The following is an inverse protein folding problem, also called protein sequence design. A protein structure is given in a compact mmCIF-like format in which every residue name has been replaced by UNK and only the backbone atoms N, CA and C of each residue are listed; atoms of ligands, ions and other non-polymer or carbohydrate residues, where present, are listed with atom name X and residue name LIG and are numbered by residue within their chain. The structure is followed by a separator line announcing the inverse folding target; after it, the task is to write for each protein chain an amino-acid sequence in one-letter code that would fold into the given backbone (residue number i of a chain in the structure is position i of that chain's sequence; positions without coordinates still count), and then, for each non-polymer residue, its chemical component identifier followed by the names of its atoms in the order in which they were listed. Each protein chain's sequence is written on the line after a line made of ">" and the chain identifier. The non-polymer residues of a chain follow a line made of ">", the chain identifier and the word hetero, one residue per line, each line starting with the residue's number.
data_IF_313336547848
#
_entry.id   IF_313336547848
#
_cell.length_a   1.000
_cell.length_b   1.000
_cell.length_c   1.000
_cell.angle_alpha   90.00
_cell.angle_beta   90.00
_cell.angle_gamma   90.00
#
_symmetry.space_group_name_H-M   'P 1'
#
loop_
_entity.id
_entity.type
_entity.pdbx_description
1 polymer ?
#
# COMPACT_ATOMS: atom_id res chain seq x y z
N UNK A 1 45.90 61.31 -16.26
CA UNK A 1 46.90 61.60 -15.35
C UNK A 1 48.62 60.90 -15.91
N UNK A 2 48.45 59.92 -15.40
CA UNK A 2 49.67 59.22 -15.97
C UNK A 2 50.40 59.09 -17.24
N UNK A 3 49.29 58.94 -18.70
CA UNK A 3 49.75 59.13 -20.09
C UNK A 3 50.27 60.32 -20.49
N UNK A 4 49.59 61.57 -19.56
CA UNK A 4 50.02 63.09 -20.22
C UNK A 4 51.60 63.18 -19.73
N UNK A 5 51.99 62.24 -17.95
CA UNK A 5 53.11 62.58 -18.06
C UNK A 5 54.39 61.91 -18.71
N UNK A 6 53.68 60.44 -19.29
CA UNK A 6 54.77 60.08 -19.75
C UNK A 6 54.89 60.27 -21.63
N UNK A 7 54.18 61.06 -22.05
CA UNK A 7 54.35 61.59 -23.08
C UNK A 7 55.22 62.93 -22.93
N UNK A 8 54.80 63.69 -21.43
CA UNK A 8 55.34 64.96 -21.35
C UNK A 8 57.37 64.47 -21.25
N UNK A 9 57.29 63.24 -21.10
CA UNK A 9 58.59 62.91 -20.53
C UNK A 9 59.22 62.32 -22.31
N UNK A 10 58.51 61.71 -22.50
CA UNK A 10 58.84 61.33 -24.19
C UNK A 10 59.10 62.63 -25.12
N UNK A 11 58.27 63.77 -24.64
CA UNK A 11 59.07 65.06 -25.32
C UNK A 11 60.25 65.19 -25.29
N UNK A 12 60.66 65.79 -23.43
CA UNK A 12 61.61 66.02 -22.96
C UNK A 12 62.98 65.06 -23.71
N UNK A 13 62.58 63.94 -23.85
CA UNK A 13 63.93 62.31 -24.02
C UNK A 13 64.04 63.12 -25.80
N UNK A 14 63.03 63.37 -26.65
CA UNK A 14 63.18 63.68 -27.58
C UNK A 14 63.85 64.84 -27.91
N UNK A 15 63.61 66.27 -27.42
CA UNK A 15 63.92 67.02 -27.17
C UNK A 15 65.88 66.98 -26.57
N UNK A 16 65.95 66.17 -25.67
CA UNK A 16 67.45 65.74 -25.60
C UNK A 16 68.23 65.15 -26.55
N UNK A 17 67.67 63.95 -27.29
CA UNK A 17 68.24 63.50 -28.49
C UNK A 17 68.54 64.17 -29.61
N UNK A 18 67.72 65.27 -30.19
CA UNK A 18 67.85 66.04 -30.89
C UNK A 18 69.37 66.96 -30.67
N UNK A 19 68.97 67.47 -29.33
CA UNK A 19 70.02 68.37 -28.74
C UNK A 19 71.51 67.47 -28.62
N UNK A 20 71.28 66.38 -28.41
CA UNK A 20 72.69 65.50 -28.49
C UNK A 20 73.09 65.24 -29.96
N UNK A 21 72.10 65.35 -30.85
CA UNK A 21 72.52 65.36 -31.98
C UNK A 21 73.26 66.76 -32.91
N UNK A 22 72.52 67.41 -32.94
CA UNK A 22 73.01 68.80 -33.43
C UNK A 22 74.18 69.11 -32.50
N UNK A 23 74.68 68.63 -30.53
CA UNK A 23 76.09 68.87 -30.18
C UNK A 23 77.21 68.02 -30.81
N UNK A 24 76.78 66.85 -31.56
CA UNK A 24 77.41 66.01 -32.28
C UNK A 24 77.62 66.39 -33.78
N UNK A 25 77.08 67.36 -34.02
CA UNK A 25 77.05 67.76 -35.49
C UNK A 25 78.23 68.95 -35.24
N UNK A 26 78.28 69.70 -33.75
CA UNK A 26 79.16 70.60 -33.88
C UNK A 26 80.14 70.39 -33.10
N UNK A 27 79.91 69.88 -32.35
CA UNK A 27 81.80 69.27 -32.08
C UNK A 27 82.24 68.10 -33.11
N UNK A 28 82.98 68.71 -33.74
CA UNK A 28 83.71 67.96 -35.54
C UNK A 28 85.22 67.99 -34.88
N UNK A 29 85.44 67.20 -34.59
CA UNK A 29 87.27 66.61 -34.49
C UNK A 29 87.62 67.25 -32.78
N UNK A 30 86.80 66.68 -32.10
CA UNK A 30 87.73 65.60 -30.88
C UNK A 30 87.22 64.72 -30.03
N UNK A 31 88.31 63.70 -29.84
CA UNK A 31 88.53 62.62 -29.60
C UNK A 31 87.38 62.05 -27.88
N UNK A 32 86.14 62.01 -28.49
CA UNK A 32 84.81 61.74 -27.60
C UNK A 32 84.25 60.73 -27.53
N UNK A 33 85.54 59.66 -26.73
CA UNK A 33 85.19 58.11 -26.90
C UNK A 33 83.78 57.58 -26.52
N UNK A 34 83.68 56.28 -26.24
CA UNK A 34 82.70 55.42 -26.24
C UNK A 34 81.75 55.90 -25.48
N UNK A 35 81.90 56.87 -24.19
CA UNK A 35 81.09 57.02 -23.66
C UNK A 35 79.58 58.25 -24.09
N UNK A 36 80.13 58.50 -24.86
CA UNK A 36 79.09 59.81 -25.43
C UNK A 36 77.95 58.43 -26.77
N UNK A 37 78.59 57.65 -27.88
CA UNK A 37 78.08 56.34 -28.11
C UNK A 37 77.45 55.82 -27.20
N UNK A 38 77.23 55.62 -26.07
CA UNK A 38 77.04 54.70 -24.88
C UNK A 38 75.53 55.61 -24.20
N UNK A 39 76.03 57.17 -24.56
CA UNK A 39 74.63 57.67 -23.84
C UNK A 39 73.87 57.87 -24.82
N UNK A 40 74.16 57.97 -26.07
CA UNK A 40 73.58 57.84 -27.26
C UNK A 40 72.51 56.56 -27.07
N UNK A 41 73.19 55.33 -27.23
CA UNK A 41 72.30 54.18 -26.97
C UNK A 41 71.20 54.38 -25.91
N UNK A 42 71.84 54.64 -24.72
CA UNK A 42 70.91 54.95 -23.36
C UNK A 42 70.14 55.75 -23.58
N UNK A 43 69.70 56.72 -24.62
CA UNK A 43 68.35 57.57 -24.49
C UNK A 43 67.67 57.00 -26.06
N UNK A 44 68.38 56.00 -27.12
CA UNK A 44 67.49 55.47 -27.88
C UNK A 44 67.05 54.43 -27.18
N UNK A 45 67.51 53.57 -26.52
CA UNK A 45 67.28 52.25 -25.48
C UNK A 45 65.49 53.51 -24.29
N UNK A 46 66.25 54.77 -23.79
CA UNK A 46 65.04 54.96 -23.08
C UNK A 46 63.89 55.16 -23.61
N UNK A 47 64.40 55.86 -24.45
CA UNK A 47 62.79 56.46 -25.53
C UNK A 47 62.24 55.15 -26.19
N UNK A 48 62.85 53.70 -26.49
CA UNK A 48 62.24 52.44 -26.89
C UNK A 48 61.11 52.14 -25.77
N UNK A 49 61.75 52.34 -24.63
CA UNK A 49 60.92 51.91 -23.28
C UNK A 49 59.63 52.91 -23.05
N UNK A 50 59.95 54.27 -23.16
CA UNK A 50 58.76 55.09 -22.73
C UNK A 50 57.40 54.47 -24.17
N UNK A 51 58.09 54.16 -24.95
CA UNK A 51 57.15 54.17 -26.24
C UNK A 51 56.60 52.92 -25.84
N UNK A 52 57.26 52.33 -25.51
CA UNK A 52 57.23 50.25 -24.97
C UNK A 52 55.89 50.55 -24.37
N UNK A 53 56.01 51.29 -23.00
CA UNK A 53 55.34 51.66 -22.21
C UNK A 53 53.77 52.40 -22.25
N UNK A 54 53.97 53.68 -23.54
CA UNK A 54 53.06 54.44 -23.61
C UNK A 54 51.98 53.25 -24.73
N UNK A 55 52.42 51.98 -25.53
CA UNK A 55 51.43 51.34 -25.75
C UNK A 55 51.04 50.33 -25.40
N UNK A 56 51.72 50.18 -24.16
CA UNK A 56 50.79 49.08 -22.67
C UNK A 56 49.83 49.67 -21.87
N UNK A 57 50.33 50.92 -21.63
CA UNK A 57 48.63 51.57 -20.90
C UNK A 57 47.28 51.79 -21.62
N UNK A 58 47.07 51.56 -22.78
CA UNK A 58 45.39 51.89 -23.50
C UNK A 58 45.21 50.42 -23.03
N UNK A 59 46.34 49.32 -23.28
CA UNK A 59 45.75 48.04 -23.10
C UNK A 59 45.49 47.83 -21.46
N UNK A 60 46.10 48.25 -20.82
CA UNK A 60 46.00 47.61 -19.19
C UNK A 60 44.74 48.63 -18.60
N UNK A 61 44.42 50.02 -18.92
CA UNK A 61 43.59 50.40 -18.96
C UNK A 61 41.88 49.86 -19.18
N UNK A 62 42.10 49.62 -20.66
CA UNK A 62 40.91 48.57 -21.18
C UNK A 62 41.11 47.59 -20.30
N UNK A 63 41.84 46.97 -19.83
CA UNK A 63 42.15 45.53 -19.08
C UNK A 63 41.02 45.93 -17.72
N UNK A 64 41.48 46.92 -17.21
CA UNK A 64 41.22 47.35 -15.53
C UNK A 64 39.47 47.72 -16.45
N UNK A 65 39.12 48.76 -16.95
CA UNK A 65 37.55 48.87 -17.44
C UNK A 65 36.85 47.39 -18.01
N UNK A 66 37.39 46.41 -18.14
CA UNK A 66 36.61 45.44 -18.70
C UNK A 66 36.52 44.43 -17.19
N UNK A 67 37.56 44.27 -15.91
CA UNK A 67 37.68 43.79 -14.82
C UNK A 67 36.29 44.56 -14.35
N UNK A 68 36.45 45.83 -14.30
CA UNK A 68 35.06 46.88 -13.21
C UNK A 68 33.92 46.32 -13.98
N UNK A 69 33.44 46.55 -15.30
CA UNK A 69 32.55 46.00 -15.62
C UNK A 69 32.18 44.30 -15.76
N UNK A 70 32.97 43.38 -15.31
CA UNK A 70 32.45 42.02 -15.17
C UNK A 70 32.51 42.18 -13.73
N UNK A 71 33.07 42.72 -12.64
CA UNK A 71 32.40 43.01 -11.19
C UNK A 71 31.26 43.47 -11.04
N UNK A 72 31.07 44.50 -11.67
CA UNK A 72 29.39 44.83 -11.50
C UNK A 72 28.38 44.02 -12.25
N UNK A 73 28.99 42.98 -13.29
CA UNK A 73 27.70 42.29 -13.83
C UNK A 73 27.71 41.03 -12.92
N UNK A 74 28.77 40.69 -12.30
CA UNK A 74 28.96 39.67 -10.75
C UNK A 74 28.24 40.27 -10.41
N UNK A 75 28.76 41.33 -9.52
CA UNK A 75 27.72 41.68 -8.13
C UNK A 75 26.02 42.19 -8.15
N UNK A 76 25.80 42.28 -10.02
CA UNK A 76 24.43 42.15 -9.93
C UNK A 76 23.23 40.98 -10.07
N UNK A 77 24.27 39.97 -10.82
CA UNK A 77 24.14 38.68 -10.66
C UNK A 77 23.91 37.87 -9.12
N UNK A 78 25.07 38.21 -8.70
CA UNK A 78 24.95 37.81 -6.96
C UNK A 78 23.60 38.18 -6.17
N UNK A 79 23.51 39.46 -6.60
CA UNK A 79 22.44 40.14 -5.39
C UNK A 79 20.89 39.60 -6.34
N UNK A 80 20.47 39.39 -7.70
CA UNK A 80 19.39 39.02 -8.25
C UNK A 80 19.56 37.27 -7.68
N UNK A 81 20.62 36.43 -7.89
CA UNK A 81 20.49 34.94 -7.01
C UNK A 81 20.28 35.06 -5.54
N UNK A 82 20.55 36.21 -4.72
CA UNK A 82 20.20 35.95 -3.67
C UNK A 82 18.57 36.36 -2.94
N UNK A 83 18.30 37.12 -3.50
CA UNK A 83 16.69 37.48 -3.87
C UNK A 83 16.00 36.48 -4.41
N UNK A 84 16.29 36.12 -5.29
CA UNK A 84 15.59 34.80 -5.75
C UNK A 84 15.94 33.36 -4.83
N UNK A 85 16.62 33.35 -3.99
CA UNK A 85 16.97 32.53 -3.06
C UNK A 85 16.23 32.48 -1.85
N UNK A 86 16.14 34.40 -1.09
CA UNK A 86 15.01 34.05 -0.16
C UNK A 86 14.24 34.33 -0.67
N UNK A 87 13.31 34.55 -1.78
CA UNK A 87 12.01 34.38 -2.18
C UNK A 87 11.64 32.72 -1.87
N UNK A 88 12.96 31.69 -2.45
CA UNK A 88 12.86 29.91 -2.66
C UNK A 88 12.37 29.48 -1.39
N UNK A 89 13.54 30.46 -0.17
CA UNK A 89 13.14 29.70 1.27
C UNK A 89 11.84 30.43 1.74
N UNK A 90 10.93 31.51 1.53
CA UNK A 90 9.84 32.10 1.94
C UNK A 90 8.80 30.66 1.42
N UNK A 91 8.64 30.42 -0.20
CA UNK A 91 7.92 29.91 -0.63
C UNK A 91 8.50 28.25 0.11
N UNK A 92 9.25 27.59 0.10
CA UNK A 92 9.71 26.71 1.12
C UNK A 92 8.78 26.26 2.58
N UNK A 93 8.94 27.48 3.21
CA UNK A 93 8.62 27.32 4.42
C UNK A 93 6.78 27.66 4.42
N UNK A 94 6.48 28.40 3.21
CA UNK A 94 4.45 27.91 3.15
C UNK A 94 4.49 27.03 2.77
N UNK A 95 5.21 26.00 1.73
CA UNK A 95 4.76 24.78 1.23
C UNK A 95 4.62 24.19 2.67
N UNK A 96 5.63 24.13 3.31
CA UNK A 96 6.12 23.49 4.66
C UNK A 96 5.03 23.15 5.48
N UNK A 97 4.89 24.64 5.89
CA UNK A 97 3.50 25.27 6.40
C UNK A 97 2.11 24.31 6.18
N UNK A 98 1.88 24.35 4.86
CA UNK A 98 0.62 23.58 4.17
C UNK A 98 0.56 22.18 4.54
N UNK A 99 1.98 21.64 4.08
CA UNK A 99 1.74 20.28 4.14
C UNK A 99 1.75 19.49 5.86
N UNK A 100 2.33 20.15 6.93
CA UNK A 100 2.14 20.08 8.36
C UNK A 100 0.69 20.38 8.53
N UNK A 101 -0.24 21.49 8.32
CA UNK A 101 -1.61 21.94 8.33
C UNK A 101 -2.85 20.52 7.65
N UNK A 102 -2.32 20.02 6.68
CA UNK A 102 -2.59 19.10 6.10
C UNK A 102 -2.57 17.63 6.71
N UNK A 103 -1.36 17.40 6.99
CA UNK A 103 -1.21 16.07 7.93
C UNK A 103 -2.02 15.81 9.33
N UNK A 104 -2.18 17.36 9.67
CA UNK A 104 -2.75 17.13 11.33
C UNK A 104 -4.35 16.97 10.79
N UNK A 105 -4.95 17.66 9.53
CA UNK A 105 -6.35 17.44 9.28
C UNK A 105 -6.66 16.29 8.83
N UNK A 106 -5.58 15.52 8.58
CA UNK A 106 -5.61 14.20 7.73
C UNK A 106 -6.43 13.17 9.28
N UNK A 107 -5.13 13.27 9.98
CA UNK A 107 -4.99 12.63 11.04
C UNK A 107 -6.23 13.12 12.04
N UNK A 108 -6.51 14.17 11.96
CA UNK A 108 -7.79 14.73 12.63
C UNK A 108 -9.36 13.80 12.22
N UNK A 109 -9.73 13.95 10.48
CA UNK A 109 -10.16 13.34 9.94
C UNK A 109 -10.23 11.44 9.80
N UNK A 110 -9.26 11.28 10.14
CA UNK A 110 -9.11 9.35 10.34
C UNK A 110 -9.38 9.28 11.61
N UNK A 111 -9.11 9.99 12.78
CA UNK A 111 -9.93 9.18 13.98
C UNK A 111 -11.20 9.67 14.23
N UNK A 112 -11.70 11.02 13.45
CA UNK A 112 -12.84 10.94 13.20
C UNK A 112 -14.00 9.94 12.84
N UNK A 113 -13.58 9.46 11.38
CA UNK A 113 -13.80 8.54 11.14
C UNK A 113 -14.01 7.13 11.53
N UNK A 114 -13.17 6.92 12.18
CA UNK A 114 -12.87 5.40 12.51
C UNK A 114 -13.56 5.69 14.03
N UNK A 115 -13.82 6.83 14.98
CA UNK A 115 -14.85 6.70 15.73
C UNK A 115 -16.18 6.63 15.26
N UNK A 116 -16.71 7.62 14.52
CA UNK A 116 -18.07 7.62 13.66
C UNK A 116 -18.56 6.32 13.13
N UNK A 117 -17.34 5.19 12.50
CA UNK A 117 -18.10 3.76 12.06
C UNK A 117 -17.82 3.03 13.33
N UNK A 118 -16.98 2.99 14.07
CA UNK A 118 -17.46 2.45 15.06
C UNK A 118 -18.77 2.62 15.78
N UNK A 119 -19.16 3.62 16.11
CA UNK A 119 -20.31 3.91 17.06
C UNK A 119 -21.73 3.71 16.08
N UNK A 120 -21.79 4.04 14.83
CA UNK A 120 -22.77 4.22 13.72
C UNK A 120 -22.45 2.62 13.37
N UNK A 121 -21.68 1.87 13.09
CA UNK A 121 -21.51 0.04 13.30
C UNK A 121 -21.84 -0.88 13.89
N UNK A 122 -21.65 -0.04 15.16
CA UNK A 122 -22.47 -0.96 16.30
C UNK A 122 -23.85 -0.41 16.22
N UNK A 123 -24.33 0.68 16.26
CA UNK A 123 -26.02 0.68 16.08
C UNK A 123 -26.45 -0.20 15.20
N UNK A 124 -26.16 -0.19 14.03
CA UNK A 124 -26.58 -0.92 13.01
C UNK A 124 -26.22 -2.31 13.26
N UNK A 125 -25.10 -2.82 13.87
CA UNK A 125 -25.11 -4.07 14.18
C UNK A 125 -26.48 -4.56 15.28
N UNK A 126 -26.41 -3.64 15.93
CA UNK A 126 -27.85 -3.98 17.30
C UNK A 126 -29.20 -4.09 16.37
N UNK A 127 -29.20 -2.94 15.76
CA UNK A 127 -30.37 -3.00 14.90
C UNK A 127 -30.65 -4.23 14.37
N UNK A 128 -30.18 -4.68 13.37
CA UNK A 128 -29.91 -5.91 12.26
C UNK A 128 -30.10 -7.15 12.71
N UNK A 129 -30.19 -7.19 14.41
CA UNK A 129 -30.92 -8.43 15.36
C UNK A 129 -32.13 -8.84 14.98
N UNK A 130 -32.81 -8.12 14.97
CA UNK A 130 -34.14 -7.49 14.36
C UNK A 130 -34.22 -7.97 12.62
N UNK A 131 -34.97 -8.98 12.59
CA UNK A 131 -35.51 -9.79 11.33
C UNK A 131 -35.76 -8.62 10.34
N UNK A 132 -37.06 -7.87 10.70
CA UNK A 132 -37.48 -6.54 9.90
C UNK A 132 -36.33 -5.73 9.32
N UNK A 133 -35.65 -5.52 10.38
CA UNK A 133 -34.70 -4.69 9.75
C UNK A 133 -33.55 -5.30 8.65
N UNK A 134 -33.33 -6.32 8.95
CA UNK A 134 -32.51 -7.28 7.75
C UNK A 134 -33.43 -7.15 6.40
N UNK A 135 -34.98 -7.17 6.34
CA UNK A 135 -35.58 -7.46 5.55
C UNK A 135 -35.15 -5.67 5.23
N UNK A 136 -35.25 -4.86 5.47
CA UNK A 136 -35.29 -3.62 5.48
C UNK A 136 -33.85 -3.44 4.55
N UNK A 137 -33.16 -3.60 4.77
CA UNK A 137 -31.93 -3.77 4.29
C UNK A 137 -31.73 -4.41 2.90
N UNK A 138 -32.45 -5.59 2.36
CA UNK A 138 -33.06 -6.35 1.54
C UNK A 138 -33.58 -5.69 0.63
N UNK A 139 -34.52 -4.50 0.85
CA UNK A 139 -34.85 -3.91 -0.01
C UNK A 139 -34.32 -3.00 -0.43
N UNK A 140 -32.91 -2.29 0.12
CA UNK A 140 -31.91 -1.49 -0.36
C UNK A 140 -31.49 -1.70 -1.80
N UNK A 141 -30.61 -1.04 -2.14
CA UNK A 141 -29.91 -1.56 -3.63
C UNK A 141 -28.32 -1.23 -3.00
N UNK A 142 -27.96 -1.29 -1.35
CA UNK A 142 -26.45 -0.70 -0.97
C UNK A 142 -26.20 -1.86 -0.18
N UNK A 143 -26.82 -3.07 -0.24
CA UNK A 143 -26.00 -4.48 0.43
C UNK A 143 -24.58 -4.79 -0.53
N UNK A 144 -24.72 -4.91 -1.87
CA UNK A 144 -23.31 -5.33 -2.55
C UNK A 144 -22.53 -3.81 -2.57
N UNK A 145 -22.75 -2.60 -1.91
CA UNK A 145 -21.76 -1.73 -1.56
C UNK A 145 -21.03 -2.09 -0.14
N UNK A 146 -21.93 -2.47 1.02
CA UNK A 146 -21.99 -2.80 2.12
C UNK A 146 -20.74 -4.33 2.12
N UNK A 147 -21.17 -4.77 1.57
CA UNK A 147 -20.31 -6.36 1.35
C UNK A 147 -18.99 -6.11 0.63
N UNK A 148 -18.78 -4.99 -0.46
CA UNK A 148 -17.79 -4.60 -0.85
C UNK A 148 -16.55 -3.65 0.04
N UNK A 149 -17.58 -3.04 0.78
CA UNK A 149 -16.97 -2.24 1.70
C UNK A 149 -16.30 -2.93 3.36
N UNK A 150 -17.11 -4.47 3.41
CA UNK A 150 -16.82 -5.06 4.37
C UNK A 150 -15.52 -6.10 4.35
N UNK A 151 -15.39 -6.27 2.56
CA UNK A 151 -14.61 -7.21 2.16
C UNK A 151 -12.95 -6.03 2.53
N UNK A 152 -12.88 -5.48 1.91
CA UNK A 152 -12.05 -4.08 1.75
C UNK A 152 -11.54 -3.92 3.61
N UNK A 153 -12.34 -3.76 3.90
CA UNK A 153 -12.12 -3.45 5.58
C UNK A 153 -11.47 -4.62 6.40
N UNK A 154 -12.05 -5.65 5.84
CA UNK A 154 -11.47 -6.64 6.77
C UNK A 154 -9.62 -6.92 5.73
N UNK A 155 -9.38 -7.27 4.68
CA UNK A 155 -8.26 -7.06 4.49
C UNK A 155 -7.49 -6.01 4.67
N UNK A 156 -7.79 -4.67 4.68
CA UNK A 156 -6.76 -3.92 5.24
C UNK A 156 -6.39 -3.87 6.92
N UNK A 157 -7.55 -4.68 7.29
CA UNK A 157 -7.42 -4.24 9.12
C UNK A 157 -6.87 -5.66 9.35
N UNK A 158 -6.81 -6.45 8.43
CA UNK A 158 -5.56 -7.54 8.70
C UNK A 158 -3.87 -7.47 9.04
N UNK A 159 -4.17 -6.99 7.20
CA UNK A 159 -2.58 -6.35 6.48
C UNK A 159 -1.97 -5.54 7.51
N UNK A 160 -3.06 -4.61 8.48
CA UNK A 160 -2.19 -3.81 9.10
C UNK A 160 -1.63 -4.46 10.64
N UNK A 161 -2.35 -5.00 11.08
CA UNK A 161 -2.85 -5.97 12.54
C UNK A 161 -1.95 -7.51 12.31
N UNK A 162 -1.38 -7.92 11.55
CA UNK A 162 -0.96 -9.11 11.24
C UNK A 162 -0.74 -10.20 12.03
N UNK A 163 -0.09 -9.53 13.10
CA UNK A 163 0.44 -10.26 14.11
C UNK A 163 -0.39 -10.37 15.65
N UNK A 164 -0.82 -9.29 16.42
CA UNK A 164 -1.92 -9.08 16.96
C UNK A 164 -2.76 -7.55 16.93
N UNK A 165 -4.00 -8.32 16.94
CA UNK A 165 -5.29 -7.35 16.96
C UNK A 165 -5.02 -6.47 17.46
N UNK A 166 -5.31 -5.23 17.89
CA UNK A 166 -5.68 -4.02 18.61
C UNK A 166 -6.55 -4.20 19.85
N UNK A 167 -6.89 -3.19 20.78
CA UNK A 167 -7.43 -4.00 21.81
C UNK A 167 -9.18 -4.16 21.30
N UNK A 168 -10.07 -4.69 22.10
CA UNK A 168 -10.88 -4.95 21.95
C UNK A 168 -12.10 -3.80 21.88
N UNK A 169 -11.78 -2.60 22.34
CA UNK A 169 -12.51 -1.17 22.74
C UNK A 169 -11.84 -0.29 21.95
N UNK A 170 -10.86 -0.65 20.67
CA UNK A 170 -10.69 0.09 19.95
C UNK A 170 -11.70 0.37 19.07
N UNK A 171 -11.56 1.54 18.24
CA UNK A 171 -12.43 2.21 17.76
C UNK A 171 -12.39 1.08 16.29
N UNK A 172 -11.41 0.70 15.51
CA UNK A 172 -10.99 -0.15 14.64
C UNK A 172 -11.11 -1.75 14.73
N UNK A 173 -10.94 -2.15 16.03
CA UNK A 173 -11.80 -3.68 16.66
C UNK A 173 -13.15 -3.49 16.78
N UNK A 174 -13.80 -2.33 17.09
CA UNK A 174 -15.51 -2.09 17.48
C UNK A 174 -16.18 -2.39 15.92
N UNK A 175 -15.21 -0.91 15.22
CA UNK A 175 -15.41 -1.19 13.85
C UNK A 175 -16.07 -2.60 12.50
N UNK A 176 -14.42 -3.18 12.85
CA UNK A 176 -14.74 -4.14 12.38
C UNK A 176 -15.36 -5.69 12.63
N UNK A 177 -15.52 -5.56 13.78
CA UNK A 177 -16.43 -6.58 14.60
C UNK A 177 -17.69 -5.95 13.95
N UNK A 178 -18.08 -4.85 14.17
CA UNK A 178 -19.62 -4.54 14.08
C UNK A 178 -19.84 -4.76 12.66
N UNK A 179 -19.20 -4.59 11.98
CA UNK A 179 -19.56 -5.32 9.88
C UNK A 179 -19.55 -6.65 10.08
N UNK A 180 -18.64 -7.18 10.39
CA UNK A 180 -19.21 -8.67 10.67
C UNK A 180 -20.06 -9.22 11.06
N UNK A 181 -20.16 -8.19 12.43
CA UNK A 181 -21.78 -8.72 13.03
C UNK A 181 -23.07 -8.38 12.20
N UNK A 182 -23.35 -7.25 11.48
CA UNK A 182 -24.02 -7.12 10.79
C UNK A 182 -24.09 -8.08 9.45
N UNK A 183 -23.00 -8.23 9.17
CA UNK A 183 -23.32 -9.43 7.97
C UNK A 183 -23.54 -10.79 8.33
N UNK A 184 -23.52 -11.22 9.74
CA UNK A 184 -23.71 -12.47 10.75
C UNK A 184 -25.31 -12.47 10.74
N UNK A 185 -26.03 -10.85 11.15
CA UNK A 185 -26.92 -10.88 11.13
C UNK A 185 -28.04 -11.37 9.65
N UNK A 186 -27.29 -10.61 8.65
CA UNK A 186 -28.04 -10.50 7.37
C UNK A 186 -27.77 -12.01 6.98
N UNK A 187 -27.17 -12.86 7.36
CA UNK A 187 -27.04 -14.39 6.92
C UNK A 187 -27.74 -14.94 7.33
N UNK A 188 -27.95 -14.84 8.90
CA UNK A 188 -28.79 -15.43 10.05
C UNK A 188 -30.54 -15.58 9.55
N UNK A 189 -31.13 -14.35 8.55
CA UNK A 189 -32.21 -14.60 7.85
C UNK A 189 -32.43 -15.51 6.47
N UNK A 190 -33.38 -16.01 5.94
CA UNK A 190 -33.32 -17.09 4.47
C UNK A 190 -32.89 -15.96 3.60
N UNK A 191 -33.45 -14.97 3.78
CA UNK A 191 -33.62 -14.29 2.29
C UNK A 191 -32.06 -13.34 2.10
N UNK A 192 -31.50 -13.35 3.49
CA UNK A 192 -30.08 -12.61 3.57
C UNK A 192 -29.47 -13.76 3.03
N UNK A 193 -29.15 -14.69 3.90
CA UNK A 193 -28.29 -15.77 2.98
C UNK A 193 -28.41 -15.79 1.80
N UNK A 194 -29.70 -16.14 1.47
CA UNK A 194 -30.01 -16.14 -0.05
C UNK A 194 -29.00 -15.23 -1.18
N UNK A 195 -29.76 -14.37 -0.71
CA UNK A 195 -29.04 -12.95 -1.47
C UNK A 195 -27.34 -13.35 -1.18
N UNK A 196 -26.44 -13.34 0.09
CA UNK A 196 -25.13 -13.32 0.12
C UNK A 196 -24.84 -14.74 -0.89
N UNK A 197 -25.24 -15.66 -1.63
CA UNK A 197 -24.50 -16.60 -2.35
C UNK A 197 -25.25 -16.71 -3.37
N UNK A 198 -25.78 -15.36 -4.05
CA UNK A 198 -26.58 -15.51 -5.49
C UNK A 198 -25.81 -14.00 -5.74
N UNK A 199 -25.97 -13.11 -5.09
CA UNK A 199 -24.97 -11.83 -5.63
C UNK A 199 -23.39 -11.90 -5.69
N UNK A 200 -22.55 -11.12 -6.49
CA UNK A 200 -21.72 -11.15 -7.18
C UNK A 200 -20.66 -10.77 -5.73
N UNK A 201 -21.06 -9.58 -5.58
CA UNK A 201 -20.42 -9.04 -4.00
C UNK A 201 -20.34 -9.98 -2.94
N UNK A 202 -21.48 -10.59 -2.80
CA UNK A 202 -21.80 -11.54 -1.35
C UNK A 202 -20.98 -12.57 -1.44
N UNK A 203 -21.05 -13.26 -2.91
CA UNK A 203 -19.90 -14.50 -3.35
C UNK A 203 -18.48 -13.76 -3.22
N UNK A 204 -18.29 -12.59 -3.27
CA UNK A 204 -16.86 -12.37 -3.26
C UNK A 204 -16.08 -11.83 -1.71
N UNK A 205 -17.32 -11.66 -0.89
CA UNK A 205 -16.91 -11.09 0.69
C UNK A 205 -17.12 -13.19 1.19
N UNK A 206 -17.83 -13.87 0.58
CA UNK A 206 -17.53 -15.32 1.16
C UNK A 206 -16.15 -15.88 1.29
N UNK A 207 -15.70 -15.91 0.09
CA UNK A 207 -14.48 -16.07 -0.53
C UNK A 207 -13.27 -15.59 0.24
N UNK A 208 -13.40 -14.22 0.48
CA UNK A 208 -12.28 -13.35 1.54
C UNK A 208 -12.57 -13.75 2.42
N UNK A 209 -13.88 -13.99 3.38
CA UNK A 209 -13.65 -14.36 4.53
C UNK A 209 -12.70 -15.67 4.38
N UNK A 210 -13.18 -16.75 3.77
CA UNK A 210 -11.97 -18.02 3.61
C UNK A 210 -11.08 -17.96 3.41
N UNK A 211 -10.48 -17.05 2.46
CA UNK A 211 -8.98 -16.70 2.82
C UNK A 211 -8.76 -15.99 3.90
N UNK A 212 -8.95 -15.34 4.64
CA UNK A 212 -8.56 -14.56 5.45
C UNK A 212 -8.61 -15.46 6.77
N UNK A 213 -9.88 -16.03 7.29
CA UNK A 213 -10.09 -16.81 8.33
C UNK A 213 -8.65 -17.62 9.33
N UNK A 214 -7.88 -18.48 7.97
CA UNK A 214 -6.63 -18.89 8.43
C UNK A 214 -5.73 -17.92 9.03
N UNK A 215 -5.47 -16.85 8.45
CA UNK A 215 -4.49 -15.63 9.09
C UNK A 215 -4.89 -14.85 10.05
N UNK A 216 -5.85 -15.29 10.46
CA UNK A 216 -6.68 -14.15 11.60
C UNK A 216 -5.72 -14.79 13.26
N UNK A 217 -5.30 -13.86 13.56
CA UNK A 217 -4.44 -14.09 15.32
C UNK A 217 -4.83 -14.75 16.20
N UNK A 218 -4.28 -15.75 16.75
CA UNK A 218 -4.71 -16.75 17.81
C UNK A 218 -4.62 -16.24 18.75
N UNK A 219 -5.87 -15.33 20.15
CA UNK A 219 -5.92 -15.13 21.28
C UNK A 219 -6.71 -13.63 20.69
N UNK A 220 -5.97 -12.73 20.52
CA UNK A 220 -6.41 -11.47 20.01
C UNK A 220 -7.54 -11.14 19.20
N UNK A 221 -7.53 -12.37 17.88
CA UNK A 221 -8.69 -12.53 16.83
C UNK A 221 -9.50 -13.35 17.10
N UNK A 222 -9.95 -13.94 17.98
CA UNK A 222 -11.00 -14.92 18.79
C UNK A 222 -12.46 -13.95 18.22
N UNK A 223 -12.46 -12.86 18.77
CA UNK A 223 -13.82 -12.26 18.57
C UNK A 223 -13.92 -12.55 17.13
N UNK A 224 -13.01 -11.97 16.18
CA UNK A 224 -13.75 -11.75 14.84
C UNK A 224 -13.50 -13.17 14.70
N UNK A 225 -12.66 -14.26 14.43
CA UNK A 225 -13.07 -15.81 14.02
C UNK A 225 -14.90 -15.93 14.48
N UNK A 226 -15.00 -15.77 15.54
CA UNK A 226 -16.70 -16.22 16.23
C UNK A 226 -17.29 -15.36 15.26
N UNK A 227 -17.65 -14.23 14.79
CA UNK A 227 -18.13 -13.82 13.75
C UNK A 227 -17.91 -14.03 12.43
N UNK A 228 -16.96 -14.57 11.99
CA UNK A 228 -17.03 -15.22 10.49
C UNK A 228 -17.16 -16.38 10.78
N UNK A 229 -16.75 -17.60 11.35
CA UNK A 229 -17.52 -18.59 11.58
C UNK A 229 -19.10 -19.01 11.81
N UNK A 230 -19.46 -17.69 12.34
CA UNK A 230 -21.36 -17.66 12.45
C UNK A 230 -21.72 -17.02 11.10
N UNK A 231 -21.12 -16.05 10.30
CA UNK A 231 -21.02 -16.01 9.06
C UNK A 231 -21.49 -17.03 8.35
N UNK A 232 -20.47 -17.74 8.26
CA UNK A 232 -20.29 -19.24 6.91
C UNK A 232 -21.07 -20.42 7.52
N UNK A 233 -21.53 -20.25 9.10
CA UNK A 233 -22.12 -21.44 9.67
C UNK A 233 -24.16 -20.87 9.00
N UNK A 234 -24.44 -19.73 9.24
CA UNK A 234 -25.14 -19.18 8.45
C UNK A 234 -25.88 -19.66 7.17
N UNK A 235 -24.34 -18.96 6.33
CA UNK A 235 -24.59 -19.33 5.01
C UNK A 235 -24.52 -21.01 4.58
N UNK A 236 -23.85 -21.49 5.81
CA UNK A 236 -24.04 -23.35 5.12
C UNK A 236 -25.58 -24.01 5.45
N UNK A 237 -26.33 -23.40 6.01
CA UNK A 237 -28.01 -23.76 6.07
C UNK A 237 -28.41 -23.52 4.34
N UNK A 238 -27.92 -22.73 3.65
CA UNK A 238 -28.32 -22.56 2.29
C UNK A 238 -27.55 -23.77 1.53
N UNK A 239 -28.92 -24.37 0.66
CA UNK A 239 -28.20 -25.32 -0.18
C UNK A 239 -26.98 -24.87 -0.84
N UNK A 240 -27.58 -24.09 -1.52
CA UNK A 240 -26.17 -23.23 -2.14
C UNK A 240 -25.01 -22.43 -1.91
N UNK A 241 -25.34 -22.27 -0.48
CA UNK A 241 -24.05 -21.73 0.70
C UNK A 241 -22.85 -23.19 1.31
N UNK A 242 -24.12 -24.22 0.83
CA UNK A 242 -23.36 -25.74 1.33
C UNK A 242 -22.01 -25.92 0.42
N UNK A 243 -22.72 -26.07 -0.73
CA UNK A 243 -22.33 -26.28 -1.99
C UNK A 243 -20.77 -25.22 -2.09
N UNK A 244 -21.01 -24.18 -2.13
CA UNK A 244 -20.22 -22.95 -2.16
C UNK A 244 -18.77 -23.37 -1.18
N UNK A 245 -18.77 -24.31 0.19
CA UNK A 245 -18.63 -23.96 1.18
C UNK A 245 -17.88 -25.43 1.33
N UNK A 246 -18.17 -26.15 0.87
CA UNK A 246 -18.25 -28.00 1.53
C UNK A 246 -16.91 -28.40 0.29
N UNK A 247 -16.30 -27.60 -0.33
CA UNK A 247 -15.20 -28.27 -0.99
C UNK A 247 -13.88 -27.35 -0.45
N UNK A 248 -13.82 -26.15 -0.19
CA UNK A 248 -12.92 -25.25 0.86
C UNK A 248 -12.13 -25.81 1.49
N UNK A 249 -11.23 -26.58 1.28
CA UNK A 249 -10.06 -27.19 1.89
C UNK A 249 -9.27 -26.00 3.17
N UNK A 250 -9.11 -24.89 2.67
CA UNK A 250 -8.50 -24.13 3.90
C UNK A 250 -9.75 -23.64 5.18
N UNK A 251 -10.68 -24.04 4.40
CA UNK A 251 -12.00 -23.50 6.15
C UNK A 251 -11.84 -25.03 6.96
N UNK A 252 -11.85 -26.42 6.20
CA UNK A 252 -11.84 -27.75 6.84
C UNK A 252 -10.41 -27.80 7.40
N UNK A 253 -9.67 -27.15 7.21
CA UNK A 253 -8.37 -26.99 8.04
C UNK A 253 -8.40 -26.13 9.19
N UNK A 254 -8.79 -25.30 8.97
CA UNK A 254 -9.32 -24.26 10.19
C UNK A 254 -10.11 -24.53 11.04
N UNK A 255 -11.20 -25.19 10.50
CA UNK A 255 -12.44 -25.81 11.37
C UNK A 255 -11.49 -27.20 12.42
N UNK A 256 -10.51 -27.94 12.00
CA UNK A 256 -10.04 -28.57 12.31
C UNK A 256 -9.06 -28.52 13.37
N UNK A 257 -8.23 -27.28 13.18
CA UNK A 257 -7.13 -27.11 13.85
C UNK A 257 -7.96 -26.31 15.44
N UNK A 258 -8.88 -25.21 15.11
CA UNK A 258 -9.65 -25.05 15.97
C UNK A 258 -10.38 -26.03 16.91
N UNK A 259 -10.76 -27.41 16.71
CA UNK A 259 -11.36 -28.44 17.19
C UNK A 259 -10.20 -28.92 18.07
N UNK A 260 -9.50 -29.27 17.60
CA UNK A 260 -7.76 -29.79 18.07
C UNK A 260 -7.52 -28.80 19.94
N UNK A 261 -7.80 -27.34 19.12
CA UNK A 261 -7.15 -26.63 20.02
C UNK A 261 -8.26 -26.52 20.93
N UNK A 262 -7.87 -27.09 22.35
CA UNK A 262 -9.07 -26.82 23.65
C UNK A 262 -8.89 -25.43 24.36
N UNK A 263 -8.63 -24.28 23.72
CA UNK A 263 -7.92 -23.05 24.34
C UNK A 263 -9.79 -22.33 24.04
N UNK A 264 -10.81 -22.47 23.25
CA UNK A 264 -11.81 -21.52 23.17
C UNK A 264 -12.77 -22.25 22.96
N UNK A 265 -13.93 -23.09 24.14
CA UNK A 265 -14.89 -23.60 24.13
C UNK A 265 -15.73 -23.05 22.72
N UNK A 266 -15.96 -21.89 22.97
CA UNK A 266 -17.03 -21.12 21.96
C UNK A 266 -16.64 -21.24 20.48
N UNK A 267 -15.37 -20.97 19.81
CA UNK A 267 -14.91 -21.20 19.10
C UNK A 267 -15.44 -22.99 18.25
N UNK A 268 -14.54 -23.78 19.57
CA UNK A 268 -15.10 -25.33 19.09
C UNK A 268 -15.90 -25.43 19.22
N UNK A 269 -17.15 -25.02 19.80
CA UNK A 269 -18.57 -25.46 19.81
C UNK A 269 -19.15 -25.21 18.25
N UNK A 270 -18.44 -23.46 17.97
CA UNK A 270 -18.88 -23.19 16.73
C UNK A 270 -18.76 -24.10 15.69
N UNK A 271 -17.33 -24.17 15.45
CA UNK A 271 -16.50 -24.76 14.68
C UNK A 271 -16.99 -26.68 14.57
N UNK A 272 -17.76 -27.45 15.51
CA UNK A 272 -18.56 -28.18 15.46
C UNK A 272 -19.61 -27.90 14.60
N UNK A 273 -20.35 -26.98 15.14
CA UNK A 273 -21.65 -26.93 14.57
C UNK A 273 -21.87 -26.56 12.39
N UNK A 274 -20.43 -25.51 12.58
CA UNK A 274 -20.09 -25.50 11.20
C UNK A 274 -20.01 -27.12 10.50
N UNK A 275 -18.92 -27.72 11.06
CA UNK A 275 -18.82 -28.77 10.29
C UNK A 275 -20.05 -29.73 10.37
N UNK A 276 -20.79 -29.99 11.36
CA UNK A 276 -21.76 -30.62 11.40
C UNK A 276 -22.86 -30.27 9.81
N UNK A 277 -22.96 -29.22 9.63
CA UNK A 277 -23.71 -29.03 8.32
C UNK A 277 -23.00 -28.86 6.91
N UNK A 278 -21.98 -28.52 7.43
CA UNK A 278 -21.20 -28.99 5.95
C UNK A 278 -20.57 -30.88 5.58
N UNK A 279 -21.24 -31.62 7.01
CA UNK A 279 -21.09 -33.01 6.82
C UNK A 279 -22.72 -33.56 6.44
N UNK A 280 -23.81 -32.84 6.61
CA UNK A 280 -24.99 -33.39 6.42
C UNK A 280 -25.43 -33.79 4.93
N UNK A 281 -24.81 -33.25 4.47
CA UNK A 281 -24.94 -34.22 3.18
C UNK A 281 -23.86 -33.92 1.64
N UNK A 282 -23.36 -34.82 1.30
CA UNK A 282 -22.40 -34.68 0.50
C UNK A 282 -22.64 -34.56 -1.11
N UNK A 283 -22.51 -33.40 -2.13
CA UNK A 283 -22.76 -33.41 -3.28
C UNK A 283 -21.25 -34.09 -4.12
N UNK A 284 -20.96 -34.84 -4.00
CA UNK A 284 -20.24 -35.66 -4.68
C UNK A 284 -18.90 -36.36 -3.58
N UNK A 285 -18.36 -37.50 -4.36
CA UNK A 285 -17.41 -38.48 -4.08
C UNK A 285 -16.07 -37.50 -3.75
N UNK A 286 -15.84 -36.49 -4.76
CA UNK A 286 -14.77 -35.96 -4.88
C UNK A 286 -14.47 -35.17 -3.03
N UNK A 287 -15.83 -34.27 -2.96
CA UNK A 287 -15.90 -33.70 -1.60
C UNK A 287 -16.34 -34.72 -0.35
N UNK A 288 -16.62 -35.62 -0.53
CA UNK A 288 -16.48 -36.84 0.59
C UNK A 288 -15.13 -37.20 0.80
N UNK A 289 -14.41 -37.09 0.46
CA UNK A 289 -12.83 -37.84 0.21
C UNK A 289 -11.78 -36.60 0.68
N UNK A 290 -12.24 -35.11 0.40
CA UNK A 290 -12.19 -34.11 0.92
C UNK A 290 -11.81 -34.15 1.99
N UNK A 291 -12.92 -34.35 2.83
CA UNK A 291 -13.40 -34.49 4.49
C UNK A 291 -12.88 -35.31 4.85
N UNK A 292 -12.88 -36.52 4.02
CA UNK A 292 -12.02 -37.85 4.78
C UNK A 292 -11.12 -37.39 5.38
N UNK A 293 -10.17 -37.13 4.54
CA UNK A 293 -8.71 -37.11 4.56
C UNK A 293 -8.58 -35.65 5.73
N UNK A 294 -9.36 -34.83 6.09
CA UNK A 294 -9.27 -33.81 7.17
C UNK A 294 -10.25 -33.67 8.45
N UNK A 295 -10.58 -34.75 8.40
CA UNK A 295 -12.25 -34.57 9.60
C UNK A 295 -11.46 -35.24 10.92
N UNK A 296 -11.19 -34.55 12.00
CA UNK A 296 -10.20 -34.85 13.42
C UNK A 296 -11.12 -36.31 13.78
N UNK A 297 -11.22 -37.04 13.11
CA UNK A 297 -12.41 -38.21 13.55
C UNK A 297 -11.51 -38.83 15.41
N UNK A 298 -10.73 -38.79 15.43
CA UNK A 298 -9.77 -39.49 16.72
C UNK A 298 -10.12 -38.27 17.78
N UNK A 299 -10.01 -37.43 17.79
CA UNK A 299 -10.36 -36.05 18.72
C UNK A 299 -12.03 -35.90 18.86
N UNK A 300 -12.89 -36.22 17.39
CA UNK A 300 -14.63 -36.06 17.60
C UNK A 300 -14.46 -37.65 18.25
N UNK A 301 -13.78 -38.39 18.52
CA UNK A 301 -14.82 -39.95 19.77
C UNK A 301 -14.07 -39.36 21.06
N UNK A 302 -13.21 -38.46 21.34
CA UNK A 302 -12.93 -38.03 22.13
C UNK A 302 -13.88 -37.31 22.96
N UNK A 303 -14.10 -36.03 21.87
CA UNK A 303 -15.34 -34.94 22.39
C UNK A 303 -16.62 -36.12 22.57
N UNK A 304 -17.17 -36.94 21.48
CA UNK A 304 -17.88 -37.42 22.39
C UNK A 304 -18.18 -38.48 23.76
N UNK A 305 -17.10 -38.27 24.24
CA UNK A 305 -17.45 -38.45 25.55
C UNK A 305 -17.12 -37.30 27.04
N UNK A 306 -16.87 -36.24 26.35
CA UNK A 306 -16.63 -35.25 27.10
C UNK A 306 -18.25 -34.94 27.81
N UNK A 307 -17.87 -33.92 28.78
CA UNK A 307 -19.10 -33.55 30.12
C UNK A 307 -19.77 -32.49 28.99
N UNK A 308 -19.74 -32.05 28.14
CA UNK A 308 -20.60 -30.65 27.59
C UNK A 308 -21.49 -31.99 26.52
N UNK A 309 -22.54 -31.48 26.69
CA UNK A 309 -23.38 -32.45 25.99
C UNK A 309 -23.70 -31.92 24.48
N UNK A 310 -23.75 -30.58 24.70
CA UNK A 310 -24.16 -29.94 22.87
C UNK A 310 -22.66 -30.49 22.18
N UNK A 311 -21.72 -30.23 22.89
CA UNK A 311 -20.40 -30.36 21.81
C UNK A 311 -20.24 -32.22 21.46
N UNK A 312 -20.68 -32.94 22.69
CA UNK A 312 -21.23 -34.50 22.33
C UNK A 312 -22.00 -34.74 20.63
N UNK A 313 -22.79 -33.90 21.21
CA UNK A 313 -24.12 -34.03 19.90
C UNK A 313 -23.50 -33.82 18.53
N UNK A 314 -22.80 -32.88 18.56
CA UNK A 314 -22.16 -32.36 17.18
C UNK A 314 -20.92 -33.24 17.08
N UNK A 315 -20.35 -33.43 17.51
CA UNK A 315 -19.46 -34.68 17.33
C UNK A 315 -20.12 -36.05 16.85
N UNK A 316 -20.96 -36.08 17.43
CA UNK A 316 -21.60 -37.63 17.07
C UNK A 316 -22.42 -37.79 15.86
N UNK A 317 -22.72 -36.28 15.24
CA UNK A 317 -23.52 -36.02 14.15
C UNK A 317 -22.15 -36.29 12.83
N UNK A 318 -21.78 -35.15 13.01
CA UNK A 318 -20.51 -35.08 12.17
C UNK A 318 -19.67 -37.44 11.82
N UNK A 319 -19.80 -37.30 12.38
CA UNK A 319 -19.11 -38.85 12.25
C UNK A 319 -20.16 -39.87 12.14
N UNK A 320 -21.10 -39.90 12.33
CA UNK A 320 -22.69 -40.45 11.58
C UNK A 320 -22.68 -39.88 10.70
N UNK A 321 -22.45 -38.72 9.88
CA UNK A 321 -22.63 -38.28 8.62
C UNK A 321 -21.70 -38.96 7.73
N UNK A 322 -20.14 -38.99 8.42
CA UNK A 322 -19.25 -39.63 7.35
C UNK A 322 -19.47 -40.88 7.09
N UNK A 323 -20.17 -41.64 8.16
CA UNK A 323 -20.39 -42.93 7.66
C UNK A 323 -21.29 -43.44 6.70
N UNK A 324 -22.45 -42.83 7.11
CA UNK A 324 -23.17 -42.77 6.10
C UNK A 324 -23.34 -42.08 4.63
N UNK A 325 -21.76 -41.23 4.55
CA UNK A 325 -21.44 -41.10 3.04
C UNK A 325 -20.46 -41.91 2.63
N UNK A 326 -19.87 -42.79 3.67
CA UNK A 326 -18.79 -43.69 3.09
C UNK A 326 -19.77 -44.71 2.51
N UNK A 327 -20.96 -45.23 3.15
CA UNK A 327 -22.00 -46.32 2.73
C UNK A 327 -22.32 -46.09 1.46
N UNK A 328 -22.99 -44.61 1.39
CA UNK A 328 -23.33 -44.33 0.00
C UNK A 328 -22.37 -44.31 -1.20
N UNK A 329 -21.42 -43.61 -0.79
CA UNK A 329 -20.16 -43.44 -1.93
C UNK A 329 -19.13 -45.01 -2.23
N UNK A 330 -18.75 -46.08 -1.11
CA UNK A 330 -18.11 -46.46 -1.73
C UNK A 330 -18.34 -48.19 -1.17
N UNK A 331 -19.84 -47.74 -0.34
CA UNK A 331 -20.22 -49.33 -0.19
C UNK A 331 -21.32 -49.87 -0.96
N UNK A 332 -22.03 -48.71 -1.54
CA UNK A 332 -23.10 -48.92 -2.63
C UNK A 332 -22.90 -49.97 -3.34
N UNK A 333 -23.72 -50.63 -3.78
CA UNK A 333 -23.02 -52.39 -4.91
C UNK A 333 -23.12 -51.33 -6.07
N UNK A 334 -22.12 -51.81 -6.94
CA UNK A 334 -22.38 -51.24 -8.31
C UNK A 334 -23.59 -52.32 -8.95
N UNK A 335 -24.78 -51.57 -9.13
CA UNK A 335 -25.63 -52.08 -9.71
C UNK A 335 -25.61 -53.38 -11.03
N UNK A 336 -25.85 -54.80 -11.19
CA UNK A 336 -25.40 -55.39 -12.41
C UNK A 336 -25.49 -54.71 -13.49
N UNK A 337 -24.88 -54.26 -13.99
CA UNK A 337 -24.86 -53.37 -15.47
C UNK A 337 -25.80 -54.10 -16.24
N UNK A 338 -27.38 -53.78 -16.51
CA UNK A 338 -28.39 -54.59 -16.64
C UNK A 338 -28.23 -54.51 -18.71
N UNK A 339 -27.34 -55.98 -19.08
CA UNK A 339 -27.74 -55.76 -20.98
C UNK A 339 -28.87 -54.99 -21.45
N UNK A 340 -28.00 -54.66 -22.38
CA UNK A 340 -29.44 -53.02 -22.78
C UNK A 340 -30.42 -54.57 -24.14
N UNK A 341 -30.16 -55.62 -23.76
CA UNK A 341 -31.31 -56.29 -24.85
C UNK A 341 -32.20 -56.97 -23.16
N UNK A 342 -32.58 -56.90 -22.02
CA UNK A 342 -33.48 -57.13 -21.43
C UNK A 342 -34.21 -55.89 -20.75
N UNK A 343 -34.19 -54.57 -21.68
CA UNK A 343 -34.82 -53.29 -21.44
C UNK A 343 -35.90 -53.06 -22.67
N UNK A 344 -35.84 -54.27 -23.50
CA UNK A 344 -36.57 -54.16 -24.99
C UNK A 344 -38.21 -54.88 -24.89
N UNK A 345 -38.36 -55.97 -23.73
CA UNK A 345 -39.01 -57.15 -23.52
C UNK A 345 -39.86 -56.72 -22.72
N UNK A 346 -40.25 -55.70 -21.82
CA UNK A 346 -41.04 -55.55 -21.20
C UNK A 346 -42.17 -54.19 -21.42
N UNK A 347 -42.07 -53.67 -23.30
CA UNK A 347 -42.90 -52.28 -23.34
C UNK A 347 -43.80 -53.13 -24.20
N UNK A 348 -44.07 -54.45 -24.88
CA UNK A 348 -45.19 -55.24 -25.35
C UNK A 348 -45.96 -55.92 -24.45
N UNK A 349 -47.12 -55.59 -23.83
CA UNK A 349 -48.40 -56.07 -23.64
C UNK A 349 -49.07 -55.07 -22.38
N UNK A 350 -50.08 -54.04 -22.81
CA UNK A 350 -50.88 -53.63 -22.23
C UNK A 350 -51.86 -52.81 -23.01
N UNK A 351 -52.20 -53.20 -24.28
CA UNK A 351 -53.29 -53.03 -25.52
C UNK A 351 -54.76 -53.63 -25.51
N UNK A 352 -55.12 -53.41 -24.99
CA UNK A 352 -56.97 -54.23 -24.76
C UNK A 352 -57.40 -53.42 -23.95
#
# INVERSE_FOLDING_TARGET
>A
MESQILEELLQKVNDLGKNLTIFLTEVRGTVLGPDISALSKSIFTLKNNLNNLLGLLPNSQAKENQLRNDLHMLRYKYLSLQKEWDNQQEHLGRMQGEVFKLRNQLRTQSSFCASLGSTLGNLVWKASRLQPVVELFLTTNKLPELFSMTSGTLISFLETYSKDLPDLHSDETQFILSMGGIIANIAAVPEGRHYLVSDFSGKQLIEQILNLLPKIPITTGDPLKRILLMILYNVSINAAGLLLLQDQKPLLETLTQIIMCDRTPELKLLSLRLFESLTYEFGSIAVYNIHRQIVPTKKLQMIMSDSDAEMRQYAQSIINNMKKAEETFVLAPIEPNIPYDQCILSKKICSS
#
